data_IF_415697539374
#
_entry.id   IF_415697539374
#
_cell.length_a   1.000
_cell.length_b   1.000
_cell.length_c   1.000
_cell.angle_alpha   90.00
_cell.angle_beta   90.00
_cell.angle_gamma   90.00
#
_symmetry.space_group_name_H-M   'P 1'
#
loop_
_entity.id
_entity.type
_entity.pdbx_description
1 polymer ?
#
# COMPACT_ATOMS: atom_id res chain seq x y z
N UNK A 1 -8.43 -10.05 -11.61
CA UNK A 1 -7.70 -11.32 -10.79
C UNK A 1 -8.69 -11.42 -9.20
N UNK A 2 -8.25 -13.15 -8.92
CA UNK A 2 -9.00 -13.13 -8.06
C UNK A 2 -8.11 -13.14 -6.64
N UNK A 3 -8.69 -12.57 -5.31
CA UNK A 3 -8.11 -12.76 -4.06
C UNK A 3 -7.64 -14.29 -3.59
N UNK A 4 -6.08 -14.36 -3.77
CA UNK A 4 -5.62 -15.44 -3.03
C UNK A 4 -5.60 -15.32 -1.51
N UNK A 5 -5.94 -14.53 -0.72
CA UNK A 5 -6.43 -14.15 0.54
C UNK A 5 -7.21 -13.01 0.54
N UNK A 6 -8.22 -13.17 1.43
CA UNK A 6 -9.42 -12.55 2.11
C UNK A 6 -9.31 -12.44 3.63
N UNK A 7 -8.63 -11.24 4.34
CA UNK A 7 -8.79 -11.10 5.70
C UNK A 7 -9.86 -11.17 6.13
N UNK A 8 -10.48 -11.85 7.53
CA UNK A 8 -11.79 -11.44 8.18
C UNK A 8 -11.21 -10.10 8.73
N UNK A 9 -12.60 -10.12 9.60
CA UNK A 9 -12.70 -8.96 10.29
C UNK A 9 -11.55 -8.88 11.70
N UNK A 10 -11.54 -10.27 12.22
CA UNK A 10 -10.51 -10.52 13.27
C UNK A 10 -9.27 -10.79 12.77
N UNK A 11 -9.21 -11.13 11.82
CA UNK A 11 -7.69 -11.26 11.04
C UNK A 11 -7.08 -9.63 11.27
N UNK A 12 -7.87 -8.89 10.26
CA UNK A 12 -7.39 -7.51 10.21
C UNK A 12 -7.47 -6.95 11.60
N UNK A 13 -8.34 -7.15 12.46
CA UNK A 13 -8.03 -6.06 13.69
C UNK A 13 -7.08 -6.36 14.03
N UNK A 14 -6.46 -8.25 14.37
CA UNK A 14 -5.37 -8.34 14.90
C UNK A 14 -4.01 -7.90 14.27
N UNK A 15 -4.26 -8.02 12.60
CA UNK A 15 -2.75 -7.27 12.35
C UNK A 15 -3.13 -5.47 12.56
N UNK A 16 -4.32 -5.02 12.62
CA UNK A 16 -4.45 -3.55 12.98
C UNK A 16 -3.98 -3.37 14.51
N UNK A 17 -3.55 -3.91 15.19
CA UNK A 17 -3.56 -3.87 16.73
C UNK A 17 -1.73 -4.32 16.81
N UNK A 18 -1.52 -5.17 16.28
CA UNK A 18 0.07 -5.12 15.80
C UNK A 18 0.85 -3.91 15.27
N UNK A 19 0.05 -3.33 13.64
CA UNK A 19 0.51 -2.30 13.33
C UNK A 19 0.74 -0.93 14.09
N UNK A 20 -0.53 -0.98 15.09
CA UNK A 20 -0.49 0.86 15.77
C UNK A 20 1.15 0.57 17.03
N UNK A 21 1.46 -0.38 16.95
CA UNK A 21 2.79 -0.42 17.90
C UNK A 21 3.89 -0.36 17.74
N UNK A 22 3.75 -0.13 16.16
CA UNK A 22 4.83 0.62 15.05
C UNK A 22 4.94 2.47 15.68
N UNK A 23 5.93 2.91 15.97
CA UNK A 23 5.86 4.30 16.34
C UNK A 23 6.90 5.08 15.37
N UNK A 24 7.19 6.06 15.13
CA UNK A 24 7.84 6.84 14.22
C UNK A 24 6.98 7.59 12.63
N UNK A 25 7.30 8.04 12.47
CA UNK A 25 7.10 9.29 10.71
C UNK A 25 7.70 8.87 9.97
N UNK A 26 7.35 7.88 9.00
CA UNK A 26 8.30 7.49 7.60
C UNK A 26 8.63 8.33 6.72
N UNK A 27 8.14 9.44 7.00
CA UNK A 27 8.41 10.93 6.34
C UNK A 27 9.71 11.62 6.74
N UNK A 28 9.66 11.54 8.17
CA UNK A 28 10.35 12.19 8.55
C UNK A 28 12.00 11.20 9.01
N UNK A 29 12.23 10.38 9.18
CA UNK A 29 12.86 9.28 9.58
C UNK A 29 12.48 7.74 9.34
N UNK A 30 12.39 7.47 7.95
CA UNK A 30 12.13 6.20 7.71
C UNK A 30 13.18 4.90 8.34
N UNK A 31 14.09 5.56 8.24
CA UNK A 31 15.14 4.74 8.92
C UNK A 31 14.89 4.14 10.15
N UNK A 32 14.34 4.90 11.04
CA UNK A 32 14.10 4.35 12.34
C UNK A 32 12.41 3.76 12.24
N UNK A 33 11.87 4.42 11.67
CA UNK A 33 10.53 3.68 11.43
C UNK A 33 10.67 2.38 10.78
N UNK A 34 11.46 2.02 9.76
CA UNK A 34 11.53 -0.08 9.03
C UNK A 34 12.35 -0.43 10.29
N UNK A 35 13.07 -0.08 11.33
CA UNK A 35 13.46 -0.63 12.35
C UNK A 35 12.43 -0.67 13.04
N UNK A 36 11.87 -0.13 14.00
CA UNK A 36 10.45 -0.01 14.56
C UNK A 36 9.35 -1.68 14.20
N UNK A 37 9.78 -1.50 12.68
CA UNK A 37 8.54 -2.28 11.81
C UNK A 37 9.85 -3.55 12.01
N UNK A 38 11.07 -3.86 11.67
CA UNK A 38 11.81 -5.21 12.04
C UNK A 38 11.67 -5.69 13.17
N UNK A 39 11.51 -4.82 14.11
CA UNK A 39 11.22 -4.80 15.86
C UNK A 39 9.99 -6.35 15.93
N UNK A 40 8.79 -5.43 15.27
CA UNK A 40 7.77 -6.38 15.10
C UNK A 40 7.82 -8.12 14.96
N UNK A 41 8.93 -8.30 14.22
CA UNK A 41 9.03 -9.76 13.32
C UNK A 41 10.40 -10.15 14.49
N UNK A 42 11.20 -9.11 14.95
CA UNK A 42 12.25 -10.39 15.76
C UNK A 42 11.54 -10.46 17.25
N UNK A 43 10.55 -10.00 17.53
CA UNK A 43 9.73 -10.08 19.24
C UNK A 43 8.73 -11.13 18.58
N UNK A 44 8.81 -11.77 17.27
CA UNK A 44 7.66 -12.51 17.23
C UNK A 44 5.77 -11.84 17.52
N UNK A 45 6.13 -10.35 17.22
CA UNK A 45 4.53 -9.74 17.45
C UNK A 45 3.60 -9.99 16.20
N UNK A 46 4.41 -10.40 15.24
CA UNK A 46 3.86 -10.66 13.78
C UNK A 46 2.55 -11.90 14.14
N UNK A 47 1.32 -11.38 13.79
CA UNK A 47 0.34 -12.76 13.53
C UNK A 47 1.01 -14.32 12.97
N UNK A 48 0.78 -15.01 13.56
CA UNK A 48 1.81 -16.31 12.28
C UNK A 48 0.55 -16.64 11.24
N UNK A 49 -0.73 -16.39 11.12
CA UNK A 49 -1.36 -16.70 10.32
C UNK A 49 -1.39 -15.62 8.75
N UNK A 50 -0.50 -14.68 9.28
CA UNK A 50 -0.16 -13.29 8.26
C UNK A 50 1.34 -13.64 7.82
N UNK A 51 2.39 -14.38 8.96
CA UNK A 51 3.92 -14.89 8.59
C UNK A 51 3.59 -16.03 7.80
N UNK A 52 2.60 -16.98 7.33
CA UNK A 52 2.59 -18.18 6.94
C UNK A 52 2.03 -17.64 5.19
N UNK A 53 1.07 -16.11 5.27
CA UNK A 53 0.46 -16.52 4.02
C UNK A 53 1.95 -15.34 3.35
N UNK A 54 2.72 -14.52 4.13
CA UNK A 54 3.80 -13.75 3.41
C UNK A 54 4.83 -14.95 3.12
N UNK A 55 4.94 -15.74 3.44
CA UNK A 55 5.83 -17.02 2.87
C UNK A 55 5.33 -18.05 2.42
N UNK A 56 4.30 -17.88 1.95
CA UNK A 56 3.36 -18.57 0.74
C UNK A 56 3.25 -18.01 -0.72
N UNK A 57 3.40 -16.67 -0.48
CA UNK A 57 3.51 -15.23 -1.25
C UNK A 57 4.63 -15.72 -1.98
N UNK A 58 5.83 -15.26 -0.90
CA UNK A 58 7.45 -15.36 -0.96
C UNK A 58 8.02 -16.65 -1.94
N UNK A 59 7.38 -17.65 -1.53
CA UNK A 59 7.46 -19.28 -2.15
C UNK A 59 7.21 -18.94 -3.86
N UNK A 60 5.69 -18.62 -3.99
CA UNK A 60 5.32 -18.58 -5.36
C UNK A 60 6.02 -18.13 -5.88
N UNK A 61 6.39 -16.97 -5.57
CA UNK A 61 7.23 -15.79 -6.59
C UNK A 61 8.87 -16.08 -6.80
N UNK A 62 9.25 -17.03 -5.76
CA UNK A 62 10.69 -17.74 -5.57
C UNK A 62 10.51 -18.70 -7.02
N UNK A 63 9.09 -19.09 -6.96
CA UNK A 63 9.13 -20.23 -7.58
C UNK A 63 8.48 -20.05 -8.99
N UNK A 64 8.37 -18.58 -9.20
CA UNK A 64 7.57 -18.42 -10.81
C UNK A 64 6.06 -18.44 -11.19
N UNK A 65 5.31 -19.22 -9.76
CA UNK A 65 4.15 -19.23 -9.97
C UNK A 65 3.11 -18.49 -10.46
N UNK A 66 3.28 -17.36 -9.54
CA UNK A 66 2.38 -16.05 -9.71
C UNK A 66 3.04 -14.57 -9.89
N UNK A 67 3.03 -13.86 -10.96
CA UNK A 67 3.78 -12.68 -10.83
C UNK A 67 2.93 -11.37 -10.17
N UNK A 68 1.89 -11.96 -10.20
CA UNK A 68 0.88 -10.88 -9.03
C UNK A 68 0.02 -11.46 -7.89
N UNK A 69 -0.62 -10.96 -6.85
CA UNK A 69 -1.17 -11.43 -5.86
C UNK A 69 -1.75 -10.27 -5.25
N UNK A 70 -3.38 -10.92 -5.06
CA UNK A 70 -4.54 -10.26 -4.52
C UNK A 70 -4.43 -10.36 -3.07
N UNK A 71 -4.64 -9.45 -2.22
CA UNK A 71 -4.76 -9.04 -0.74
C UNK A 71 -6.60 -8.31 -0.93
N UNK A 72 -7.31 -8.89 0.02
CA UNK A 72 -8.46 -7.84 0.49
C UNK A 72 -8.45 -8.20 1.86
N UNK A 73 -9.31 -7.01 2.20
CA UNK A 73 -9.49 -6.57 3.33
C UNK A 73 -8.29 -6.21 4.48
N UNK A 74 -7.44 -5.58 3.99
CA UNK A 74 -5.98 -5.68 4.56
C UNK A 74 -5.88 -4.11 5.68
N UNK A 75 -5.26 -4.10 6.57
CA UNK A 75 -5.64 -3.65 7.66
C UNK A 75 -5.70 -1.48 7.19
N UNK A 76 -6.13 -0.73 7.60
CA UNK A 76 -5.82 0.45 6.82
C UNK A 76 -6.25 1.67 7.84
N UNK A 77 -5.58 2.97 7.64
CA UNK A 77 -5.92 4.11 8.49
C UNK A 77 -7.42 4.57 8.91
N UNK A 78 -8.33 3.97 9.82
CA UNK A 78 -9.33 4.91 10.06
C UNK A 78 -9.74 6.13 9.88
N UNK A 79 -8.87 7.13 9.67
CA UNK A 79 -9.48 8.34 9.04
C UNK A 79 -7.70 8.56 8.01
N UNK A 80 -8.48 8.48 7.18
CA UNK A 80 -7.79 8.66 5.61
C UNK A 80 -7.67 10.68 6.09
N UNK A 81 -6.83 11.13 5.86
CA UNK A 81 -6.66 12.94 5.33
C UNK A 81 -7.96 12.76 4.31
N UNK A 82 -8.90 14.53 4.66
CA UNK A 82 -9.56 14.84 3.42
C UNK A 82 -8.48 15.42 2.25
N UNK A 83 -8.64 14.78 0.99
CA UNK A 83 -7.93 14.79 -0.24
C UNK A 83 -8.74 15.87 -1.04
N UNK A 84 -8.41 17.10 -0.90
CA UNK A 84 -8.76 17.97 -1.79
C UNK A 84 -8.20 18.20 -3.31
N UNK A 85 -9.29 18.29 -3.97
CA UNK A 85 -8.70 17.95 -5.40
C UNK A 85 -8.24 19.17 -5.80
N UNK A 86 -6.87 19.27 -5.96
CA UNK A 86 -6.32 20.31 -6.61
C UNK A 86 -4.97 20.74 -6.25
N UNK A 87 -4.70 19.87 -5.25
CA UNK A 87 -3.49 20.52 -4.08
C UNK A 87 -2.79 19.38 -4.45
N UNK A 88 -1.47 19.32 -4.91
CA UNK A 88 -0.51 18.79 -5.42
C UNK A 88 0.38 18.66 -3.71
N UNK A 89 -0.32 17.12 -3.40
CA UNK A 89 0.39 15.99 -2.47
C UNK A 89 1.25 16.59 -0.72
N UNK A 90 1.86 17.88 -0.87
CA UNK A 90 3.20 18.08 0.12
C UNK A 90 2.06 18.85 1.43
N UNK A 91 1.00 19.03 1.62
CA UNK A 91 0.42 19.40 2.60
C UNK A 91 -0.52 17.91 3.71
N UNK A 92 -0.77 16.87 2.78
CA UNK A 92 -1.32 15.46 3.09
C UNK A 92 -0.79 14.73 4.77
N UNK A 93 0.70 14.83 4.65
CA UNK A 93 1.43 14.10 5.78
C UNK A 93 1.16 14.85 7.14
N UNK A 94 1.25 16.04 7.43
CA UNK A 94 1.80 17.05 8.39
C UNK A 94 0.09 16.80 8.95
N UNK A 95 -0.97 16.24 8.74
CA UNK A 95 -2.26 15.40 9.73
C UNK A 95 -2.46 14.32 9.51
N UNK A 96 -1.14 13.30 9.40
CA UNK A 96 -1.91 12.18 9.85
C UNK A 96 -0.82 11.57 11.06
N UNK A 97 -2.05 11.28 11.76
CA UNK A 97 -1.77 10.93 13.15
C UNK A 97 -1.45 8.91 13.26
N UNK A 98 -1.69 8.44 12.39
CA UNK A 98 -1.32 7.20 11.93
C UNK A 98 -0.64 7.08 10.95
N UNK A 99 0.40 5.70 10.77
CA UNK A 99 0.85 5.27 9.55
C UNK A 99 0.53 3.82 9.63
N UNK A 100 -0.58 3.35 9.60
CA UNK A 100 -0.59 2.13 9.26
C UNK A 100 -0.54 1.41 7.83
N UNK A 101 -1.12 1.75 6.94
CA UNK A 101 -0.61 1.73 5.56
C UNK A 101 0.51 1.32 5.12
N UNK A 102 1.15 2.75 5.35
CA UNK A 102 3.06 2.61 5.40
C UNK A 102 3.58 0.98 6.53
N UNK A 103 2.94 1.22 7.22
CA UNK A 103 3.83 0.19 8.84
C UNK A 103 3.16 -1.04 7.66
N UNK A 104 1.98 -1.43 7.62
CA UNK A 104 1.15 -2.60 6.61
C UNK A 104 2.65 -2.75 5.43
N UNK A 105 2.43 -2.03 4.49
CA UNK A 105 3.61 -1.86 3.19
C UNK A 105 5.56 -1.95 3.48
N UNK A 106 5.46 -1.59 4.85
CA UNK A 106 6.91 -1.79 5.02
C UNK A 106 6.94 -3.30 5.68
N UNK A 107 6.31 -3.96 6.41
CA UNK A 107 6.18 -4.94 7.40
C UNK A 107 5.81 -6.33 6.33
N UNK A 108 5.07 -6.25 4.93
CA UNK A 108 5.10 -6.97 4.25
C UNK A 108 6.77 -7.33 3.01
N UNK A 109 6.66 -5.53 2.72
CA UNK A 109 7.78 -5.69 2.40
C UNK A 109 8.94 -6.44 2.88
N UNK A 110 9.38 -6.41 4.28
CA UNK A 110 10.35 -7.39 5.04
C UNK A 110 10.18 -9.00 4.57
N UNK A 111 8.38 -9.06 5.10
CA UNK A 111 8.34 -10.66 5.31
C UNK A 111 8.61 -11.20 3.79
N UNK A 112 8.24 -10.69 2.88
CA UNK A 112 8.25 -11.50 1.13
C UNK A 112 9.85 -11.25 0.93
N UNK A 113 10.78 -10.34 1.42
CA UNK A 113 12.05 -9.98 1.37
C UNK A 113 12.00 -9.03 -0.35
N UNK A 114 10.61 -8.46 -0.51
CA UNK A 114 11.40 -6.99 -0.96
C UNK A 114 11.69 -5.75 -1.04
N UNK A 115 12.59 -5.10 -1.22
CA UNK A 115 12.88 -3.93 -0.82
C UNK A 115 11.76 -3.11 -1.64
N UNK A 116 11.15 -1.90 -0.21
CA UNK A 116 10.41 -0.84 -1.03
C UNK A 116 11.46 0.50 -1.35
N UNK A 117 11.52 0.32 -2.99
CA UNK A 117 12.12 1.04 -3.86
C UNK A 117 11.68 2.55 -3.78
N UNK A 118 12.05 3.49 -3.36
CA UNK A 118 11.95 5.05 -3.92
C UNK A 118 12.89 5.53 -5.25
N UNK A 119 11.99 5.99 -5.97
CA UNK A 119 12.75 6.71 -6.93
C UNK A 119 12.99 7.95 -7.48
N UNK A 120 13.96 8.66 -7.27
CA UNK A 120 14.28 10.52 -7.38
C UNK A 120 13.31 10.81 -9.15
N UNK A 121 12.39 11.01 -8.39
CA UNK A 121 11.58 11.76 -9.39
C UNK A 121 11.28 13.42 -9.06
N UNK A 122 10.88 13.91 -10.01
CA UNK A 122 10.70 15.71 -10.31
C UNK A 122 9.79 15.90 -9.39
N UNK A 123 8.69 15.44 -8.95
CA UNK A 123 7.77 15.46 -7.50
C UNK A 123 7.87 15.07 -6.16
N UNK A 124 8.18 15.17 -5.49
CA UNK A 124 8.77 14.85 -4.23
C UNK A 124 7.99 13.34 -3.89
N UNK A 125 8.95 12.19 -4.07
CA UNK A 125 8.36 10.71 -4.61
C UNK A 125 8.49 10.50 -3.08
N UNK A 126 7.19 10.34 -1.67
CA UNK A 126 7.51 9.32 -1.07
C UNK A 126 7.45 7.94 -1.09
N UNK A 127 7.68 6.97 0.14
CA UNK A 127 7.51 5.72 0.20
C UNK A 127 6.49 5.33 -0.43
N UNK A 128 5.16 5.84 -0.13
CA UNK A 128 3.99 5.46 -0.58
C UNK A 128 3.48 6.53 -1.24
N UNK A 129 3.10 6.94 -2.37
CA UNK A 129 2.31 7.74 -3.04
C UNK A 129 0.66 7.53 -2.77
N UNK A 130 -0.09 8.47 -2.79
CA UNK A 130 -0.98 8.38 -2.84
C UNK A 130 -2.07 8.63 -4.66
N UNK A 131 -2.20 7.89 -4.66
CA UNK A 131 -2.89 7.58 -6.20
C UNK A 131 -3.99 7.89 -6.31
N UNK A 132 -4.37 9.23 -6.58
CA UNK A 132 -5.69 10.05 -7.03
C UNK A 132 -5.34 10.84 -8.10
N UNK A 133 -6.86 10.72 -8.96
CA UNK A 133 -7.55 11.43 -10.28
C UNK A 133 -7.67 12.92 -9.88
N UNK A 134 -6.58 13.80 -10.60
CA UNK A 134 -6.57 15.32 -10.19
C UNK A 134 -7.16 16.12 -11.51
N UNK A 135 -8.44 16.88 -10.63
CA UNK A 135 -9.33 18.32 -11.99
C UNK A 135 -8.15 18.43 -13.08
N UNK A 136 -6.75 18.53 -12.56
CA UNK A 136 -5.57 19.28 -13.22
C UNK A 136 -5.03 18.38 -13.93
N UNK A 137 -5.08 17.19 -14.23
CA UNK A 137 -4.46 16.40 -15.04
C UNK A 137 -5.60 15.00 -16.20
N UNK A 138 -7.20 15.61 -15.99
CA UNK A 138 -8.24 14.75 -16.63
C UNK A 138 -7.26 14.01 -17.92
N UNK A 139 -7.04 14.66 -18.71
CA UNK A 139 -6.76 14.08 -20.29
C UNK A 139 -5.27 13.45 -19.92
N UNK A 140 -4.32 13.44 -18.61
CA UNK A 140 -3.04 12.54 -18.65
C UNK A 140 -3.41 11.24 -18.76
N UNK A 141 -2.39 10.40 -19.41
CA UNK A 141 -2.12 9.03 -18.98
C UNK A 141 -1.09 8.96 -17.91
N UNK A 142 -1.66 9.09 -16.74
CA UNK A 142 -0.71 9.27 -15.86
C UNK A 142 -1.91 8.30 -14.70
N UNK A 143 -0.79 8.04 -13.67
CA UNK A 143 -1.64 7.41 -12.34
C UNK A 143 -2.62 8.86 -11.28
N UNK A 144 -2.42 10.46 -11.61
CA UNK A 144 -3.49 11.02 -11.51
C UNK A 144 -3.83 12.01 -12.60
N UNK A 145 -4.45 10.78 -13.48
CA UNK A 145 -5.48 11.17 -14.73
C UNK A 145 -6.48 10.96 -14.59
N UNK A 146 -7.58 11.20 -15.90
CA UNK A 146 -9.31 10.29 -15.62
C UNK A 146 -8.74 9.82 -17.16
N UNK A 147 -7.68 9.17 -17.80
CA UNK A 147 -7.42 8.63 -19.14
C UNK A 147 -7.03 6.98 -18.86
N UNK A 148 -7.21 6.07 -19.48
CA UNK A 148 -6.87 4.92 -19.49
C UNK A 148 -5.40 4.90 -19.10
N UNK A 149 -5.09 4.08 -17.87
CA UNK A 149 -3.33 4.09 -17.96
C UNK A 149 -3.12 3.14 -18.38
N UNK A 150 -2.28 3.01 -19.36
CA UNK A 150 -1.93 2.00 -20.02
C UNK A 150 -0.76 0.79 -19.64
N UNK A 151 -0.80 -0.01 -19.51
CA UNK A 151 -0.28 -1.54 -18.66
C UNK A 151 1.64 -1.08 -19.68
N UNK A 152 2.03 -0.82 -18.30
CA UNK A 152 3.42 -1.13 -17.88
C UNK A 152 4.22 -1.28 -16.85
N UNK A 153 5.19 -1.53 -17.06
CA UNK A 153 6.28 -2.69 -15.78
C UNK A 153 6.31 -1.24 -14.96
N UNK A 154 5.83 -1.81 -13.90
CA UNK A 154 5.56 -0.73 -12.56
C UNK A 154 6.86 -1.55 -11.23
N UNK A 155 7.73 -0.83 -10.98
CA UNK A 155 8.72 -1.63 -9.66
C UNK A 155 8.07 -1.47 -8.29
N UNK A 156 7.19 -0.66 -8.09
CA UNK A 156 6.28 -0.45 -7.09
C UNK A 156 5.50 -1.23 -6.71
N UNK A 157 5.37 -1.78 -5.10
CA UNK A 157 4.20 -2.43 -4.30
C UNK A 157 3.22 -1.25 -4.05
N UNK A 158 1.98 -1.83 -4.74
CA UNK A 158 0.80 -0.66 -4.63
C UNK A 158 -0.20 -1.14 -3.44
N UNK A 159 -0.32 -0.80 -2.59
CA UNK A 159 -1.82 -0.81 -1.75
C UNK A 159 -2.92 0.10 -2.26
N UNK A 160 -3.97 -0.27 -2.78
CA UNK A 160 -5.47 0.42 -2.61
C UNK A 160 -6.28 0.23 -1.78
N UNK A 161 -6.48 0.91 -1.14
CA UNK A 161 -7.71 1.13 -0.25
C UNK A 161 -8.96 1.74 -1.02
N UNK A 162 -9.73 0.72 -0.32
CA UNK A 162 -10.78 1.39 -1.01
C UNK A 162 -12.05 1.46 0.06
N UNK A 163 -11.89 1.82 0.23
CA UNK A 163 -13.26 2.08 1.92
C UNK A 163 -13.45 2.89 2.69
N UNK A 164 -12.61 4.01 2.15
CA UNK A 164 -12.81 5.37 3.57
C UNK A 164 -12.48 6.80 2.40
N UNK A 165 -12.55 6.66 0.84
CA UNK A 165 -12.82 8.06 0.20
C UNK A 165 -13.89 8.36 0.01
N UNK A 166 -14.19 10.22 0.32
CA UNK A 166 -15.70 10.95 -0.05
C UNK A 166 -16.18 10.92 -1.47
N UNK A 167 -14.90 10.87 -2.16
CA UNK A 167 -14.97 10.71 -3.71
C UNK A 167 -15.31 9.54 -4.47
N UNK A 168 -15.32 8.51 -4.00
CA UNK A 168 -16.08 7.46 -4.67
C UNK A 168 -17.17 7.45 -5.27
N UNK A 169 -17.09 7.51 -6.58
CA UNK A 169 -19.06 7.21 -7.19
C UNK A 169 -19.29 6.46 -6.83
N UNK A 170 -20.54 6.34 -5.92
CA UNK A 170 -21.39 5.23 -5.86
C UNK A 170 -21.45 4.40 -6.99
N UNK A 171 -21.79 4.68 -8.09
CA UNK A 171 -21.93 3.94 -9.26
C UNK A 171 -20.71 3.74 -10.54
N UNK A 172 -19.81 3.72 -10.22
CA UNK A 172 -18.50 3.42 -10.91
C UNK A 172 -17.32 2.59 -10.51
N UNK A 173 -17.46 2.23 -11.41
CA UNK A 173 -16.28 0.63 -10.90
C UNK A 173 -15.16 0.95 -11.64
N UNK A 174 -14.00 1.00 -11.18
CA UNK A 174 -12.46 1.61 -11.60
C UNK A 174 -11.96 0.05 -11.61
N UNK A 175 -11.38 -0.20 -12.76
CA UNK A 175 -10.64 -1.79 -12.51
C UNK A 175 -9.34 -1.29 -13.01
N UNK A 176 -8.33 -2.22 -12.58
CA UNK A 176 -7.33 -2.24 -12.58
C UNK A 176 -6.78 -3.76 -13.23
N UNK A 177 -6.00 -3.73 -14.24
CA UNK A 177 -5.46 -4.50 -15.34
C UNK A 177 -4.18 -4.87 -15.22
N UNK A 178 -3.85 -6.05 -15.14
CA UNK A 178 -2.69 -7.28 -15.03
C UNK A 178 -2.78 -7.79 -16.22
N UNK A 179 -1.17 -7.45 -17.39
CA UNK A 179 -1.13 -8.54 -18.04
C UNK A 179 0.12 -9.03 -17.91
N UNK A 180 0.49 -10.45 -17.71
CA UNK A 180 1.21 -11.27 -17.59
C UNK A 180 2.44 -10.99 -18.81
N UNK A 181 3.26 -11.22 -18.63
CA UNK A 181 4.67 -10.67 -20.21
C UNK A 181 5.39 -12.26 -20.56
N UNK A 182 4.46 -13.18 -20.49
CA UNK A 182 4.76 -14.30 -21.03
C UNK A 182 4.17 -14.06 -22.30
#
# INVERSE_FOLDING_TARGET
MRPIYTFSEAERETILATLKLVKGDPYHDYSSFSAAVSYLIENNEVPPFFLALCAKIRAERENGIFKAHVLRNCPSDVESPHLELGVLETSVHGNKNTFINEAFLALFSQLINIPLLLYGCAYNTDLKSDIIATKLNVEAKTMFGGMEVVCHNNCKVSVASSESEPYRPQNVLVYTGFVDGV
#
